data_IF_571007090137
#
_entry.id   IF_571007090137
#
_cell.length_a   1.000
_cell.length_b   1.000
_cell.length_c   1.000
_cell.angle_alpha   90.00
_cell.angle_beta   90.00
_cell.angle_gamma   90.00
#
_symmetry.space_group_name_H-M   'P 1'
#
loop_
_entity.id
_entity.type
_entity.pdbx_description
1 polymer ?
#
# COMPACT_ATOMS: atom_id res chain seq x y z
N UNK A 1 -23.30 -16.27 69.79
CA UNK A 1 -23.59 -15.76 68.55
C UNK A 1 -22.55 -15.03 67.66
N UNK A 2 -21.30 -15.01 67.97
CA UNK A 2 -20.07 -14.18 67.42
C UNK A 2 -19.80 -14.91 66.15
N UNK A 3 -19.24 -16.31 66.04
CA UNK A 3 -18.71 -16.98 65.00
C UNK A 3 -19.50 -17.08 63.99
N UNK A 4 -21.02 -17.00 63.83
CA UNK A 4 -22.04 -17.31 62.82
C UNK A 4 -22.26 -16.16 62.23
N UNK A 5 -22.18 -14.89 62.86
CA UNK A 5 -22.17 -13.56 62.04
C UNK A 5 -21.05 -13.20 61.34
N UNK A 6 -19.94 -14.16 61.88
CA UNK A 6 -18.43 -13.68 60.48
C UNK A 6 -18.42 -14.83 59.67
N UNK A 7 -19.58 -15.60 59.64
CA UNK A 7 -19.25 -16.90 59.07
C UNK A 7 -20.33 -16.22 57.80
N UNK A 8 -21.46 -15.72 58.31
CA UNK A 8 -22.49 -15.00 56.92
C UNK A 8 -21.90 -13.74 56.35
N UNK A 9 -21.08 -12.85 57.17
CA UNK A 9 -20.50 -11.74 56.53
C UNK A 9 -18.95 -11.98 55.33
N UNK A 10 -18.45 -13.40 55.89
CA UNK A 10 -17.58 -13.52 54.58
C UNK A 10 -17.88 -14.78 53.36
N UNK A 11 -19.53 -15.17 53.19
CA UNK A 11 -19.76 -15.89 52.24
C UNK A 11 -20.80 -14.78 51.10
N UNK A 12 -20.94 -13.31 51.77
CA UNK A 12 -21.37 -12.41 51.36
C UNK A 12 -20.36 -11.79 50.28
N UNK A 13 -19.10 -11.89 50.55
CA UNK A 13 -17.98 -11.03 49.55
C UNK A 13 -17.76 -11.80 48.67
N UNK A 14 -18.30 -13.09 48.56
CA UNK A 14 -17.47 -14.05 47.32
C UNK A 14 -18.89 -13.58 46.18
N UNK A 15 -18.91 -12.36 45.84
CA UNK A 15 -19.86 -12.37 44.39
C UNK A 15 -18.77 -12.88 43.36
N UNK A 16 -19.38 -13.99 42.58
CA UNK A 16 -19.10 -14.80 41.84
C UNK A 16 -18.91 -13.38 40.35
N UNK A 17 -17.31 -13.21 40.04
CA UNK A 17 -17.37 -12.66 39.08
C UNK A 17 -17.55 -13.47 37.63
N UNK A 18 -19.04 -13.83 37.48
CA UNK A 18 -19.96 -13.78 36.32
C UNK A 18 -19.23 -13.48 35.03
N UNK A 19 -17.59 -13.49 34.46
CA UNK A 19 -17.83 -13.02 33.32
C UNK A 19 -18.63 -13.68 31.85
N UNK A 20 -19.87 -12.20 31.53
CA UNK A 20 -21.08 -12.71 30.87
C UNK A 20 -20.32 -12.91 29.18
N UNK A 21 -20.88 -14.58 28.90
CA UNK A 21 -20.31 -14.92 28.20
C UNK A 21 -21.47 -14.70 27.27
N UNK A 22 -21.36 -13.85 25.77
CA UNK A 22 -22.76 -13.83 24.74
C UNK A 22 -22.05 -14.64 23.64
N UNK A 23 -23.19 -14.42 23.01
CA UNK A 23 -23.63 -15.76 22.11
C UNK A 23 -23.79 -14.88 20.17
N UNK A 24 -22.66 -15.35 19.53
CA UNK A 24 -23.74 -14.45 17.94
C UNK A 24 -24.15 -15.14 17.32
N UNK A 25 -25.97 -14.82 16.83
CA UNK A 25 -26.33 -15.78 15.55
C UNK A 25 -25.85 -15.10 14.90
N UNK A 26 -25.53 -15.90 13.71
CA UNK A 26 -25.01 -15.53 12.13
C UNK A 26 -26.48 -15.75 11.60
N UNK A 27 -26.57 -14.75 10.66
CA UNK A 27 -27.50 -15.18 9.20
C UNK A 27 -27.50 -16.75 8.50
N UNK A 28 -26.65 -17.08 8.65
CA UNK A 28 -26.66 -18.39 8.36
C UNK A 28 -27.32 -19.68 8.92
N UNK A 29 -27.30 -19.22 10.69
CA UNK A 29 -27.60 -20.00 11.42
C UNK A 29 -26.57 -20.55 12.61
N UNK A 30 -25.21 -20.23 12.03
CA UNK A 30 -23.73 -20.62 12.50
C UNK A 30 -24.10 -19.51 13.95
N UNK A 31 -23.14 -20.30 15.25
CA UNK A 31 -23.27 -19.64 16.21
C UNK A 31 -21.70 -18.33 16.35
N UNK A 32 -21.15 -18.06 16.95
CA UNK A 32 -20.25 -17.43 17.67
C UNK A 32 -20.23 -17.28 18.86
N UNK A 33 -18.89 -17.47 19.59
CA UNK A 33 -19.10 -17.24 20.93
C UNK A 33 -17.99 -16.20 21.19
N UNK A 34 -18.60 -15.19 22.20
CA UNK A 34 -17.62 -13.82 22.92
C UNK A 34 -17.14 -14.14 24.08
N UNK A 35 -16.40 -13.91 24.40
CA UNK A 35 -14.96 -13.98 25.47
C UNK A 35 -14.58 -12.53 25.95
N UNK A 36 -15.78 -11.93 26.78
CA UNK A 36 -15.34 -10.87 27.12
C UNK A 36 -13.93 -10.63 28.39
N UNK A 37 -12.94 -10.64 27.89
CA UNK A 37 -11.82 -9.89 28.99
C UNK A 37 -11.71 -8.67 29.14
N UNK A 38 -12.72 -8.02 29.62
CA UNK A 38 -13.02 -6.19 30.17
C UNK A 38 -12.67 -5.76 28.97
N UNK A 39 -11.77 -4.99 28.65
CA UNK A 39 -10.73 -3.29 27.63
C UNK A 39 -10.40 -4.66 26.47
N UNK A 40 -11.26 -5.63 26.20
CA UNK A 40 -10.93 -6.37 25.28
C UNK A 40 -11.68 -7.83 25.60
N UNK A 41 -12.32 -7.98 23.95
CA UNK A 41 -12.99 -9.04 23.80
C UNK A 41 -12.45 -10.50 22.80
N UNK A 42 -12.77 -11.29 22.74
CA UNK A 42 -12.07 -12.55 22.21
C UNK A 42 -13.54 -13.27 21.00
N UNK A 43 -13.80 -13.70 19.85
CA UNK A 43 -14.79 -13.85 19.30
C UNK A 43 -14.30 -15.05 18.39
N UNK A 44 -14.69 -15.93 18.99
CA UNK A 44 -14.40 -17.68 18.60
C UNK A 44 -15.29 -17.83 17.06
N UNK A 45 -14.80 -17.75 16.33
CA UNK A 45 -16.31 -18.16 14.42
C UNK A 45 -16.30 -19.66 14.51
N UNK A 46 -17.55 -19.53 13.78
CA UNK A 46 -17.85 -20.75 13.48
C UNK A 46 -16.91 -21.56 13.06
N UNK A 47 -15.92 -21.30 11.68
CA UNK A 47 -14.98 -22.41 11.68
C UNK A 47 -13.45 -22.36 12.51
N UNK A 48 -13.67 -21.86 13.76
CA UNK A 48 -12.58 -22.30 14.43
C UNK A 48 -11.89 -21.03 14.72
N UNK A 49 -11.88 -19.97 13.75
CA UNK A 49 -10.94 -18.90 13.58
C UNK A 49 -10.79 -17.80 15.08
N UNK A 50 -10.76 -17.21 15.18
CA UNK A 50 -10.11 -16.34 16.67
C UNK A 50 -10.25 -14.95 15.84
N UNK A 51 -11.56 -13.91 16.35
CA UNK A 51 -11.56 -12.49 15.89
C UNK A 51 -10.94 -11.61 17.61
N UNK A 52 -9.97 -10.37 17.65
CA UNK A 52 -9.90 -9.71 19.01
C UNK A 52 -11.07 -8.40 18.83
N UNK A 53 -11.65 -8.06 19.43
CA UNK A 53 -12.29 -6.71 19.56
C UNK A 53 -11.31 -6.40 20.80
N UNK A 54 -11.80 -4.76 21.20
CA UNK A 54 -11.01 -3.86 21.85
C UNK A 54 -12.27 -3.01 22.03
N UNK A 55 -12.53 -2.92 23.79
CA UNK A 55 -13.12 -1.86 24.35
C UNK A 55 -12.58 -0.94 24.71
N UNK A 56 -12.52 0.21 23.93
CA UNK A 56 -11.99 1.77 24.03
C UNK A 56 -13.27 2.73 25.23
N UNK A 57 -13.09 2.66 26.58
CA UNK A 57 -14.28 3.12 27.21
C UNK A 57 -14.23 4.51 26.99
N UNK A 58 -13.58 5.28 26.64
CA UNK A 58 -14.15 6.94 26.29
C UNK A 58 -13.45 7.01 24.64
N UNK A 59 -13.91 7.31 23.88
CA UNK A 59 -14.26 8.67 22.96
C UNK A 59 -15.46 8.03 21.53
N UNK A 60 -16.36 9.38 21.10
CA UNK A 60 -16.59 9.55 19.85
C UNK A 60 -15.41 9.74 19.20
N UNK A 61 -14.78 9.49 17.90
CA UNK A 61 -14.04 9.74 16.96
C UNK A 61 -12.84 10.59 17.95
N UNK A 62 -12.11 9.74 18.24
CA UNK A 62 -10.23 10.16 18.66
C UNK A 62 -9.36 10.10 17.45
N UNK A 63 -9.26 10.83 16.85
CA UNK A 63 -7.73 11.34 15.36
C UNK A 63 -6.89 11.46 16.02
N UNK A 64 -5.78 11.09 16.29
CA UNK A 64 -4.47 11.02 15.82
C UNK A 64 -3.67 9.89 16.89
N UNK A 65 -3.45 8.56 16.29
CA UNK A 65 -2.29 8.00 16.21
C UNK A 65 -2.26 6.91 15.64
N UNK A 66 -1.60 6.25 13.83
CA UNK A 66 -1.56 5.36 13.32
C UNK A 66 -2.66 4.54 12.97
N UNK A 67 -3.47 4.05 13.72
CA UNK A 67 -4.61 2.79 13.71
C UNK A 67 -5.54 3.17 12.64
N UNK A 68 -5.50 3.20 10.97
CA UNK A 68 -5.96 3.30 10.50
C UNK A 68 -7.59 2.12 10.79
N UNK A 69 -8.56 2.81 10.84
CA UNK A 69 -9.89 1.43 11.46
C UNK A 69 -9.69 0.83 10.01
N UNK A 70 -10.41 -1.04 10.77
CA UNK A 70 -10.37 -2.09 9.36
C UNK A 70 -11.40 -1.47 8.36
N UNK A 71 -12.02 -0.80 8.72
CA UNK A 71 -13.06 -0.02 7.70
C UNK A 71 -12.70 0.97 6.79
N UNK A 72 -11.81 1.98 7.34
CA UNK A 72 -11.39 2.77 6.34
C UNK A 72 -9.84 1.97 5.78
N UNK A 73 -9.45 0.64 6.43
CA UNK A 73 -7.69 0.16 5.47
C UNK A 73 -8.70 -0.78 4.49
N UNK A 74 -10.27 -1.67 4.66
CA UNK A 74 -10.95 -1.63 3.69
C UNK A 74 -11.56 -0.46 2.23
N UNK A 75 -11.35 0.41 2.62
CA UNK A 75 -11.48 1.76 2.25
C UNK A 75 -10.56 1.93 0.64
N UNK A 76 -9.24 2.04 1.18
CA UNK A 76 -8.15 2.21 0.57
C UNK A 76 -8.19 1.33 -0.33
N UNK A 77 -7.92 0.30 -0.41
CA UNK A 77 -7.57 -1.36 -0.84
C UNK A 77 -8.67 -1.13 -2.17
N UNK A 78 -10.02 -1.29 -2.20
CA UNK A 78 -10.86 -1.05 -2.52
C UNK A 78 -10.80 0.01 -3.62
N UNK A 79 -10.39 1.53 -3.10
CA UNK A 79 -10.52 2.66 -4.43
C UNK A 79 -9.22 2.27 -4.53
N UNK A 80 -8.22 2.19 -4.34
CA UNK A 80 -6.70 1.97 -4.90
C UNK A 80 -7.40 0.22 -6.33
N UNK A 81 -7.86 -0.17 -6.48
CA UNK A 81 -8.83 -1.86 -7.25
C UNK A 81 -8.98 -1.16 -8.31
N UNK A 82 -9.83 -0.18 -7.83
CA UNK A 82 -10.72 0.42 -8.60
C UNK A 82 -9.89 1.80 -9.66
N UNK A 83 -8.86 2.04 -9.07
CA UNK A 83 -7.97 3.18 -9.82
C UNK A 83 -7.09 2.48 -10.70
N UNK A 84 -6.68 1.76 -10.26
CA UNK A 84 -5.82 0.31 -11.04
C UNK A 84 -6.32 -0.12 -12.08
N UNK A 85 -7.87 -0.83 -11.73
CA UNK A 85 -8.82 -0.68 -13.04
C UNK A 85 -8.97 -0.15 -14.03
N UNK A 86 -9.50 1.43 -13.77
CA UNK A 86 -9.22 2.68 -14.02
C UNK A 86 -8.33 2.80 -15.24
N UNK A 87 -6.80 2.75 -14.63
CA UNK A 87 -5.59 2.62 -15.29
C UNK A 87 -5.12 1.89 -16.72
N UNK A 88 -5.67 0.51 -15.92
CA UNK A 88 -5.34 -0.38 -17.22
C UNK A 88 -6.13 -0.74 -18.23
N UNK A 89 -7.24 0.69 -18.75
CA UNK A 89 -8.03 0.66 -19.50
C UNK A 89 -7.12 1.62 -20.25
N UNK A 90 -6.35 2.59 -19.89
CA UNK A 90 -5.89 3.33 -21.09
C UNK A 90 -3.90 2.91 -21.03
N UNK A 91 -3.68 1.74 -20.38
CA UNK A 91 -2.51 1.11 -20.39
C UNK A 91 -2.30 0.86 -22.03
N UNK A 92 -0.94 0.93 -22.43
CA UNK A 92 -0.88 0.19 -23.65
C UNK A 92 -0.17 -0.97 -23.69
N UNK A 93 -0.45 -1.83 -24.28
CA UNK A 93 -0.45 -3.11 -24.55
C UNK A 93 0.46 -3.74 -25.22
N UNK A 94 1.73 -4.92 -25.61
CA UNK A 94 1.64 -5.49 -26.34
C UNK A 94 2.12 -6.61 -26.09
N UNK A 95 1.16 -7.49 -27.38
CA UNK A 95 1.21 -8.89 -27.47
C UNK A 95 -0.06 -9.50 -25.82
N UNK A 96 -0.77 -8.64 -26.26
CA UNK A 96 -2.15 -8.64 -25.12
C UNK A 96 -1.45 -8.59 -22.99
N UNK A 97 -0.17 -8.00 -23.12
CA UNK A 97 0.84 -8.02 -21.84
C UNK A 97 0.63 -6.21 -21.85
N UNK A 98 0.01 -5.72 -20.36
CA UNK A 98 0.25 -4.58 -20.22
C UNK A 98 1.94 -4.20 -19.96
N UNK A 99 2.37 -2.98 -20.98
CA UNK A 99 3.76 -2.30 -20.72
C UNK A 99 3.67 -1.40 -19.41
N UNK A 100 2.40 -1.35 -18.32
CA UNK A 100 2.67 -0.38 -17.07
C UNK A 100 2.74 -1.26 -16.07
N UNK A 101 3.01 -1.43 -14.83
CA UNK A 101 3.06 -2.11 -13.61
C UNK A 101 2.46 -1.15 -12.81
N UNK A 102 1.58 -1.89 -11.48
CA UNK A 102 0.96 -0.96 -10.63
C UNK A 102 1.77 -1.41 -9.17
N UNK A 103 1.97 -0.81 -8.22
CA UNK A 103 2.25 -1.41 -6.91
C UNK A 103 1.86 -0.39 -5.69
N UNK A 104 1.59 -0.84 -4.34
CA UNK A 104 1.53 -0.14 -3.47
C UNK A 104 2.56 -0.02 -2.63
N UNK A 105 2.64 1.09 -2.51
CA UNK A 105 4.09 1.60 -1.23
C UNK A 105 4.03 2.74 -0.32
N UNK A 106 4.47 2.86 0.69
CA UNK A 106 4.39 3.89 1.36
C UNK A 106 6.17 4.15 1.33
N UNK A 107 5.85 5.24 0.64
CA UNK A 107 6.95 6.16 -0.18
C UNK A 107 7.67 7.45 1.06
N UNK A 108 6.62 8.34 1.58
CA UNK A 108 6.83 9.64 2.88
C UNK A 108 6.76 8.81 4.39
N UNK A 109 7.07 7.09 4.24
CA UNK A 109 6.14 6.66 5.89
C UNK A 109 5.49 7.14 6.50
N UNK A 110 4.65 7.77 5.98
CA UNK A 110 3.13 8.03 7.31
C UNK A 110 2.24 6.92 7.15
N UNK A 111 2.40 5.94 6.84
CA UNK A 111 1.41 4.47 7.15
C UNK A 111 0.28 4.27 6.33
N UNK A 112 0.32 5.64 5.01
CA UNK A 112 -0.54 5.43 4.05
C UNK A 112 0.20 4.58 2.93
N UNK A 113 -0.33 3.87 2.03
CA UNK A 113 -0.04 3.55 0.89
C UNK A 113 -0.01 4.76 -0.24
N UNK A 114 0.78 4.78 -0.83
CA UNK A 114 0.94 5.06 -2.36
C UNK A 114 0.85 4.41 -3.32
N UNK A 115 -0.14 4.72 -4.35
CA UNK A 115 0.00 3.62 -5.46
C UNK A 115 0.95 4.45 -6.59
N UNK A 116 1.57 3.52 -6.88
CA UNK A 116 2.71 3.69 -8.10
C UNK A 116 2.42 2.92 -9.56
N UNK A 117 2.17 3.74 -10.21
CA UNK A 117 2.39 3.44 -12.15
C UNK A 117 3.41 3.43 -12.69
N UNK A 118 3.98 2.45 -12.79
CA UNK A 118 5.32 2.19 -13.24
C UNK A 118 5.36 2.01 -14.98
N UNK A 119 5.88 2.55 -15.78
CA UNK A 119 6.41 2.23 -17.00
C UNK A 119 7.64 2.69 -17.46
N UNK A 120 7.72 1.98 -18.89
CA UNK A 120 8.81 2.40 -19.60
C UNK A 120 8.81 3.92 -20.73
N UNK A 121 8.45 4.88 -20.77
CA UNK A 121 8.95 5.74 -21.96
C UNK A 121 9.39 5.72 -22.84
N UNK A 122 9.92 4.67 -23.27
CA UNK A 122 11.17 4.39 -24.83
C UNK A 122 9.65 2.80 -24.96
N UNK A 123 10.28 1.78 -24.33
CA UNK A 123 9.13 1.03 -24.40
C UNK A 123 7.35 0.81 -24.72
N UNK A 124 7.03 2.35 -24.05
CA UNK A 124 5.62 2.78 -24.60
C UNK A 124 5.30 2.78 -26.05
N UNK A 125 6.56 3.26 -26.65
CA UNK A 125 5.99 3.43 -27.52
C UNK A 125 6.87 2.76 -28.98
N UNK A 126 7.79 2.28 -28.58
CA UNK A 126 8.80 0.87 -29.12
C UNK A 126 8.45 -0.58 -28.14
N UNK A 127 7.49 -0.89 -27.76
CA UNK A 127 7.73 -2.42 -27.09
C UNK A 127 9.19 -3.31 -27.57
N UNK A 128 9.70 -3.72 -26.55
CA UNK A 128 11.11 -4.62 -26.88
C UNK A 128 12.31 -4.25 -28.10
N UNK A 129 12.05 -2.91 -27.66
CA UNK A 129 13.86 -2.03 -27.97
C UNK A 129 14.74 -2.14 -26.98
N UNK A 130 14.12 -2.14 -25.97
CA UNK A 130 15.18 -1.89 -24.97
C UNK A 130 15.62 -3.13 -24.53
N UNK A 131 16.96 -3.31 -24.43
CA UNK A 131 17.78 -5.05 -23.69
C UNK A 131 17.16 -4.42 -22.22
N UNK A 132 17.51 -6.22 -21.24
CA UNK A 132 17.50 -5.66 -19.84
C UNK A 132 18.29 -4.89 -18.94
N UNK A 133 19.37 -4.26 -19.49
CA UNK A 133 20.64 -3.56 -19.12
C UNK A 133 19.95 -2.21 -19.25
N UNK A 134 19.41 -1.82 -20.24
CA UNK A 134 19.04 -0.41 -20.75
C UNK A 134 17.70 -0.05 -20.13
N UNK A 135 16.54 -1.15 -20.50
CA UNK A 135 15.46 -1.09 -19.49
C UNK A 135 15.40 0.10 -18.59
N UNK A 136 16.12 -0.03 -17.41
CA UNK A 136 15.99 1.14 -16.36
C UNK A 136 16.04 2.30 -16.08
N UNK A 137 17.08 2.62 -17.77
CA UNK A 137 17.31 4.05 -17.76
C UNK A 137 16.28 5.10 -17.89
N UNK A 138 15.05 4.02 -18.45
CA UNK A 138 13.61 4.82 -19.12
C UNK A 138 12.34 4.75 -18.26
N UNK A 139 12.88 4.14 -16.82
CA UNK A 139 11.96 3.57 -16.12
C UNK A 139 11.27 4.77 -15.09
N UNK A 140 9.62 5.25 -15.58
CA UNK A 140 9.03 6.52 -15.16
C UNK A 140 8.29 5.92 -14.05
N UNK A 141 7.19 6.69 -12.98
CA UNK A 141 6.51 6.45 -11.90
C UNK A 141 6.30 7.42 -11.78
N UNK A 142 4.57 7.36 -12.10
CA UNK A 142 3.70 8.22 -11.59
C UNK A 142 3.03 7.54 -10.30
N UNK A 143 3.29 8.71 -9.18
CA UNK A 143 2.67 8.58 -7.85
C UNK A 143 0.99 8.93 -7.97
N UNK A 144 0.28 8.22 -7.05
CA UNK A 144 -0.77 8.20 -6.60
C UNK A 144 -1.19 8.23 -5.00
N UNK A 145 -1.79 9.32 -4.41
CA UNK A 145 -1.71 9.66 -2.83
C UNK A 145 -3.07 9.70 -2.48
N UNK A 146 -3.41 8.54 -1.63
CA UNK A 146 -5.24 8.57 -1.26
C UNK A 146 -5.25 9.49 -0.57
N UNK A 147 -6.62 10.01 -1.00
CA UNK A 147 -6.83 11.56 -0.13
C UNK A 147 -8.39 11.38 -0.54
N UNK A 148 -9.67 11.79 0.53
CA UNK A 148 -10.90 11.99 0.81
C UNK A 148 -11.33 10.83 0.07
N UNK A 149 -10.89 9.55 0.17
CA UNK A 149 -11.58 8.14 -0.49
C UNK A 149 -11.05 7.83 -1.47
N UNK A 150 -10.17 8.15 -2.20
CA UNK A 150 -9.97 8.19 -3.52
C UNK A 150 -8.55 8.58 -4.24
N UNK A 151 -7.84 7.72 -4.52
CA UNK A 151 -6.13 7.75 -5.33
C UNK A 151 -6.45 9.17 -6.19
N UNK A 152 -5.18 9.96 -6.07
CA UNK A 152 -4.98 11.05 -7.39
C UNK A 152 -3.95 11.31 -7.32
N UNK A 153 -3.39 12.03 -8.33
CA UNK A 153 -1.88 12.05 -9.28
C UNK A 153 -1.06 13.02 -8.02
N UNK A 154 -0.25 12.61 -7.55
CA UNK A 154 0.57 13.67 -6.95
C UNK A 154 1.58 14.44 -7.74
N UNK A 155 1.00 15.14 -8.21
CA UNK A 155 1.74 16.66 -8.89
C UNK A 155 2.48 17.60 -7.86
N UNK A 156 2.36 17.74 -6.76
CA UNK A 156 3.37 18.27 -5.74
C UNK A 156 2.88 17.37 -4.37
N UNK A 157 4.36 17.89 -3.82
CA UNK A 157 3.83 17.23 -2.47
C UNK A 157 5.31 15.87 -2.86
N UNK A 158 5.41 15.07 -4.14
CA UNK A 158 6.37 13.74 -3.95
C UNK A 158 7.79 14.41 -4.39
N UNK A 159 8.32 15.74 -4.23
CA UNK A 159 9.63 16.08 -4.44
C UNK A 159 10.64 15.29 -4.06
N UNK A 160 10.94 14.78 -3.17
CA UNK A 160 11.61 14.28 -2.51
C UNK A 160 12.02 12.93 -3.19
N UNK A 161 10.93 11.88 -3.82
CA UNK A 161 10.89 10.77 -4.10
C UNK A 161 11.63 11.08 -5.51
N UNK A 162 11.29 12.17 -6.28
CA UNK A 162 11.48 12.91 -7.71
C UNK A 162 12.52 13.47 -7.66
N UNK A 163 13.51 13.74 -6.78
CA UNK A 163 14.70 14.56 -6.66
C UNK A 163 15.73 13.62 -6.85
N UNK A 164 15.45 12.16 -6.08
CA UNK A 164 16.51 10.45 -6.30
C UNK A 164 16.03 10.04 -7.34
N UNK A 165 14.95 10.35 -8.17
CA UNK A 165 15.00 10.18 -9.65
C UNK A 165 15.85 10.70 -10.41
N UNK A 166 15.84 12.37 -10.43
CA UNK A 166 16.38 12.76 -11.40
C UNK A 166 18.38 12.55 -11.29
N UNK A 167 18.52 12.01 -10.03
CA UNK A 167 20.19 11.18 -10.15
C UNK A 167 20.04 10.34 -11.04
N UNK A 168 19.23 9.33 -11.02
CA UNK A 168 19.03 8.22 -11.48
C UNK A 168 19.16 8.51 -13.10
N UNK A 169 18.45 9.52 -13.63
CA UNK A 169 18.37 9.94 -15.19
C UNK A 169 19.46 10.68 -15.38
N UNK A 170 20.15 11.60 -14.47
CA UNK A 170 21.49 11.62 -14.66
C UNK A 170 22.88 10.62 -14.81
N UNK A 171 22.68 10.07 -13.86
CA UNK A 171 23.59 9.09 -14.07
C UNK A 171 23.27 8.35 -15.15
N UNK A 172 22.56 7.58 -15.89
CA UNK A 172 21.85 6.96 -17.39
C UNK A 172 22.34 7.85 -18.28
N UNK A 173 22.20 9.17 -18.31
CA UNK A 173 22.29 10.14 -18.87
C UNK A 173 24.38 10.09 -19.26
N UNK A 174 24.58 9.95 -18.32
CA UNK A 174 26.64 9.97 -18.36
C UNK A 174 26.43 8.31 -19.09
N UNK A 175 26.03 7.46 -18.25
CA UNK A 175 26.39 5.89 -19.27
C UNK A 175 26.00 5.90 -20.85
N UNK A 176 24.71 6.41 -21.27
CA UNK A 176 24.75 6.46 -22.81
C UNK A 176 25.45 7.71 -23.38
N UNK A 177 26.03 8.60 -23.02
CA UNK A 177 26.72 9.64 -23.02
C UNK A 177 28.08 9.18 -23.88
N UNK A 178 28.79 8.06 -22.96
CA UNK A 178 30.03 7.62 -23.01
C UNK A 178 30.05 6.18 -22.10
N UNK A 179 29.60 4.92 -22.86
CA UNK A 179 28.93 3.62 -22.40
C UNK A 179 30.47 3.27 -22.53
N UNK A 180 31.28 2.93 -21.35
CA UNK A 180 31.97 2.00 -20.70
C UNK A 180 31.62 1.10 -20.55
N UNK A 181 30.75 0.89 -19.30
CA UNK A 181 30.52 -0.43 -18.59
C UNK A 181 29.41 -0.96 -19.10
N UNK A 182 28.89 -0.96 -19.93
CA UNK A 182 27.76 -1.53 -20.67
C UNK A 182 28.02 -2.80 -21.57
N UNK A 183 27.41 -4.23 -21.77
CA UNK A 183 27.67 -4.99 -22.97
C UNK A 183 27.72 -4.05 -24.41
N UNK A 184 28.23 -5.29 -24.87
CA UNK A 184 28.34 -4.76 -26.35
C UNK A 184 27.13 -4.59 -27.16
N UNK A 185 26.09 -5.32 -26.78
CA UNK A 185 24.70 -5.30 -27.48
C UNK A 185 24.19 -3.45 -26.98
N UNK A 186 24.12 -3.20 -25.78
CA UNK A 186 23.52 -2.16 -25.23
C UNK A 186 24.34 -0.97 -25.93
N UNK A 187 25.76 -0.66 -26.15
CA UNK A 187 26.63 -0.24 -26.87
C UNK A 187 26.09 0.10 -28.57
N UNK A 188 25.74 -1.20 -29.15
CA UNK A 188 25.31 -1.09 -30.21
C UNK A 188 23.94 -0.46 -31.01
N UNK A 189 22.84 -0.32 -29.94
CA UNK A 189 21.43 -0.28 -29.51
C UNK A 189 21.97 1.59 -29.46
N UNK A 190 22.53 1.77 -28.50
CA UNK A 190 23.07 3.00 -27.86
C UNK A 190 23.50 3.97 -29.13
N UNK A 191 24.64 3.38 -29.63
CA UNK A 191 25.36 3.75 -31.39
C UNK A 191 23.94 4.23 -32.10
N UNK A 192 22.95 3.25 -32.09
CA UNK A 192 21.84 3.51 -33.43
C UNK A 192 20.88 4.70 -33.22
N UNK A 193 20.71 4.60 -31.71
CA UNK A 193 19.55 5.39 -31.25
C UNK A 193 19.85 6.81 -30.17
N UNK A 194 21.14 6.82 -29.84
CA UNK A 194 21.94 7.97 -29.16
C UNK A 194 20.88 9.11 -28.89
N UNK A 195 20.72 10.13 -29.77
CA UNK A 195 19.49 11.34 -30.39
C UNK A 195 18.89 11.01 -29.22
N UNK A 196 17.46 9.69 -29.83
CA UNK A 196 16.19 9.66 -28.65
C UNK A 196 16.30 8.93 -27.55
N UNK A 197 17.44 8.62 -27.04
CA UNK A 197 18.17 7.87 -25.51
C UNK A 197 18.37 9.80 -24.35
N UNK A 198 18.86 10.34 -25.54
CA UNK A 198 19.67 11.46 -24.90
C UNK A 198 18.44 12.30 -24.48
N UNK A 199 17.76 12.78 -25.61
CA UNK A 199 16.29 13.48 -25.50
C UNK A 199 15.57 13.09 -24.71
N UNK A 200 15.32 11.97 -24.32
CA UNK A 200 14.41 11.19 -23.74
C UNK A 200 14.68 11.24 -22.30
N UNK A 201 15.76 11.48 -21.79
CA UNK A 201 16.34 11.32 -20.33
C UNK A 201 16.35 13.00 -19.82
N UNK A 202 16.61 13.74 -21.07
CA UNK A 202 16.35 14.87 -20.60
C UNK A 202 15.05 15.83 -20.61
N UNK A 203 14.09 14.89 -21.56
CA UNK A 203 12.79 15.46 -20.90
C UNK A 203 12.20 14.66 -19.63
N UNK A 204 12.74 13.60 -19.24
CA UNK A 204 12.66 13.09 -18.03
C UNK A 204 13.14 14.15 -16.81
N UNK A 205 14.18 13.84 -16.60
CA UNK A 205 15.26 15.10 -15.72
C UNK A 205 14.35 16.60 -15.67
N UNK A 206 13.60 16.85 -16.84
CA UNK A 206 13.01 18.43 -16.81
C UNK A 206 11.76 17.95 -16.13
N UNK A 207 10.72 16.70 -16.52
CA UNK A 207 9.80 16.82 -15.83
C UNK A 207 9.66 16.70 -14.34
N UNK A 208 10.80 16.07 -13.72
CA UNK A 208 11.01 15.86 -12.49
C UNK A 208 11.34 17.08 -11.53
N UNK A 209 11.87 18.28 -12.17
CA UNK A 209 12.36 19.58 -11.41
C UNK A 209 11.08 20.13 -11.18
#
# INVERSE_FOLDING_TARGET
>A
MKPLLTFLILTVFINAYAVAQSVIVNPDGTHSTVINNGSTSVIVNPDGTHSTLINNENTPASTNSGSISLAAAGNIWSAGEQMIAKLKKTAPKHDGVSLRSYSFQDIDNDGVYELLEKMNRIEETSAGLLNIELSPAFEFVKIYKFKNGRFTECLTGCADYFSTRVYHYQFWKKQISNPVNLTADSKALIKSNKTLFINELDRLIQEMK
#
